data_IF_459780862457
#
_entry.id   IF_459780862457
#
_cell.length_a   1.000
_cell.length_b   1.000
_cell.length_c   1.000
_cell.angle_alpha   90.00
_cell.angle_beta   90.00
_cell.angle_gamma   90.00
#
_symmetry.space_group_name_H-M   'P 1'
#
loop_
_entity.id
_entity.type
_entity.pdbx_description
1 polymer ?
#
# COMPACT_ATOMS: atom_id res chain seq x y z
N UNK A 1 1.52 6.43 -19.53
CA UNK A 1 0.19 6.29 -18.86
C UNK A 1 0.43 5.40 -17.38
N UNK A 2 -0.28 5.37 -16.73
CA UNK A 2 -0.04 4.59 -15.14
C UNK A 2 -1.25 2.78 -15.65
N UNK A 3 -0.75 1.76 -15.58
CA UNK A 3 -1.36 0.55 -15.78
C UNK A 3 -1.58 -0.05 -14.52
N UNK A 4 -3.02 -0.36 -14.19
CA UNK A 4 -3.43 -1.26 -12.34
C UNK A 4 -3.85 -1.67 -13.32
N UNK A 5 -4.14 -3.41 -12.56
CA UNK A 5 -4.90 -4.31 -12.73
C UNK A 5 -6.17 -4.08 -11.82
N UNK A 6 -7.15 -4.25 -12.12
CA UNK A 6 -8.61 -4.02 -11.03
C UNK A 6 -9.19 -5.50 -11.14
N UNK A 7 -9.78 -6.04 -9.78
CA UNK A 7 -10.48 -7.03 -9.40
C UNK A 7 -12.12 -6.96 -10.16
N UNK A 8 -12.47 -7.88 -11.23
CA UNK A 8 -13.53 -7.58 -11.69
C UNK A 8 -14.47 -8.93 -10.65
N UNK A 9 -13.64 -10.18 -10.22
CA UNK A 9 -14.16 -11.54 -9.25
C UNK A 9 -13.06 -11.95 -8.37
N UNK A 10 -13.62 -12.17 -7.33
CA UNK A 10 -13.18 -13.25 -6.10
C UNK A 10 -14.01 -14.68 -6.36
N UNK A 11 -13.01 -15.63 -6.23
CA UNK A 11 -13.36 -16.69 -6.24
C UNK A 11 -14.99 -17.24 -6.89
N UNK A 12 -15.02 -16.95 -8.55
CA UNK A 12 -16.07 -16.87 -9.30
C UNK A 12 -17.13 -15.66 -8.80
N UNK A 13 -16.77 -14.87 -7.81
CA UNK A 13 -18.16 -13.92 -7.85
C UNK A 13 -17.68 -12.89 -7.77
N UNK A 14 -18.70 -11.93 -8.79
CA UNK A 14 -18.11 -10.86 -9.26
C UNK A 14 -18.03 -9.88 -8.17
N UNK A 15 -17.36 -8.66 -8.51
CA UNK A 15 -16.87 -7.44 -8.00
C UNK A 15 -17.75 -6.41 -8.26
N UNK A 16 -18.31 -5.62 -8.38
CA UNK A 16 -18.67 -4.81 -9.22
C UNK A 16 -18.82 -3.44 -8.58
N UNK A 17 -18.74 -3.30 -7.10
CA UNK A 17 -18.33 -2.35 -6.85
C UNK A 17 -16.95 -1.92 -6.73
N UNK A 18 -15.73 -2.39 -6.54
CA UNK A 18 -14.87 -2.45 -7.04
C UNK A 18 -14.16 -1.43 -8.22
N UNK A 19 -15.47 -2.45 -9.35
CA UNK A 19 -15.12 -1.70 -10.45
C UNK A 19 -15.51 -0.81 -10.59
N UNK A 20 -16.85 -0.53 -10.09
CA UNK A 20 -17.49 0.84 -10.54
C UNK A 20 -16.86 2.15 -9.65
N UNK A 21 -15.87 1.45 -8.58
CA UNK A 21 -15.34 3.04 -7.68
C UNK A 21 -13.95 3.29 -8.76
N UNK A 22 -12.87 1.90 -9.52
CA UNK A 22 -12.36 2.34 -10.33
C UNK A 22 -12.47 3.27 -11.03
N UNK A 23 -13.76 2.91 -12.05
CA UNK A 23 -14.00 4.03 -13.25
C UNK A 23 -14.65 5.29 -12.65
N UNK A 24 -15.27 5.23 -11.16
CA UNK A 24 -15.12 6.61 -11.25
C UNK A 24 -14.22 7.45 -10.42
N UNK A 25 -13.05 7.17 -10.30
CA UNK A 25 -11.82 7.32 -9.95
C UNK A 25 -10.87 7.77 -11.49
N UNK A 26 -11.21 7.34 -12.63
CA UNK A 26 -11.07 7.45 -13.55
C UNK A 26 -10.25 6.60 -14.95
N UNK A 27 -10.21 5.45 -14.22
CA UNK A 27 -9.54 4.42 -14.26
C UNK A 27 -10.06 3.92 -15.74
N UNK A 28 -9.77 3.74 -16.83
CA UNK A 28 -10.60 3.19 -18.14
C UNK A 28 -9.47 1.78 -18.99
N UNK A 29 -10.73 0.97 -19.03
CA UNK A 29 -10.21 -0.09 -19.39
C UNK A 29 -9.09 -0.39 -20.51
N UNK A 30 -8.31 -1.11 -20.64
CA UNK A 30 -7.26 -1.19 -22.09
C UNK A 30 -7.87 -2.76 -22.87
N UNK A 31 -7.78 -1.65 -24.10
CA UNK A 31 -8.19 -2.90 -25.12
C UNK A 31 -7.13 -3.99 -25.47
N UNK A 32 -7.82 -4.81 -26.20
CA UNK A 32 -6.30 -6.11 -26.73
C UNK A 32 -5.70 -5.19 -27.95
N UNK A 33 -6.47 -4.43 -28.63
CA UNK A 33 -5.98 -3.70 -29.95
C UNK A 33 -4.80 -2.87 -29.23
N UNK A 34 -4.77 -1.75 -28.56
CA UNK A 34 -3.67 -0.70 -28.15
C UNK A 34 -2.70 -1.62 -27.79
N UNK A 35 -2.93 -2.80 -27.19
CA UNK A 35 -1.34 -4.15 -27.09
C UNK A 35 -1.09 -4.52 -27.28
N UNK A 36 -0.66 -4.91 -28.37
CA UNK A 36 -1.18 -6.23 -29.84
C UNK A 36 0.15 -7.04 -28.98
N UNK A 37 1.29 -6.70 -28.16
CA UNK A 37 2.44 -7.60 -27.60
C UNK A 37 1.75 -8.06 -26.72
N UNK A 38 0.97 -8.15 -25.72
CA UNK A 38 0.19 -8.89 -25.20
C UNK A 38 -1.16 -9.47 -25.56
N UNK A 39 -0.34 -10.98 -25.80
CA UNK A 39 -1.14 -11.66 -26.35
C UNK A 39 -2.41 -12.72 -25.79
N UNK A 40 -3.18 -11.89 -24.87
CA UNK A 40 -3.43 -12.19 -24.08
C UNK A 40 -4.99 -12.52 -24.65
N UNK A 41 -5.62 -13.69 -24.40
CA UNK A 41 -7.50 -14.15 -24.66
C UNK A 41 -8.21 -13.34 -23.49
N UNK A 42 -8.66 -12.83 -24.13
CA UNK A 42 -10.26 -12.08 -22.98
C UNK A 42 -10.61 -13.59 -22.41
N UNK A 43 -11.22 -13.83 -21.26
CA UNK A 43 -11.56 -14.83 -20.81
C UNK A 43 -13.21 -15.18 -20.65
N UNK A 44 -13.43 -16.65 -21.01
CA UNK A 44 -14.55 -17.00 -21.24
C UNK A 44 -15.72 -16.98 -20.32
N UNK A 45 -17.13 -16.03 -21.48
CA UNK A 45 -17.96 -15.10 -19.86
C UNK A 45 -17.27 -14.01 -19.78
N UNK A 46 -15.74 -13.05 -20.00
CA UNK A 46 -15.86 -12.10 -19.87
C UNK A 46 -17.13 -10.83 -20.14
N UNK A 47 -16.97 -9.67 -19.10
CA UNK A 47 -18.24 -8.42 -19.65
C UNK A 47 -17.74 -7.66 -20.21
N UNK A 48 -16.23 -7.96 -20.41
CA UNK A 48 -15.47 -7.07 -21.49
C UNK A 48 -14.93 -7.64 -22.14
N UNK A 49 -15.76 -7.71 -23.88
CA UNK A 49 -15.21 -8.93 -25.12
C UNK A 49 -13.40 -8.33 -25.02
N UNK A 50 -13.16 -6.94 -25.20
CA UNK A 50 -12.73 -6.44 -25.92
C UNK A 50 -11.64 -6.02 -25.55
N UNK A 51 -11.78 -6.16 -23.63
CA UNK A 51 -10.70 -5.66 -22.75
C UNK A 51 -10.21 -6.86 -22.40
N UNK A 52 -8.66 -6.32 -21.80
CA UNK A 52 -7.94 -7.45 -21.45
C UNK A 52 -8.39 -7.97 -19.95
N UNK A 53 -8.94 -8.54 -20.04
CA UNK A 53 -9.16 -9.84 -18.48
C UNK A 53 -8.68 -10.66 -18.53
N UNK A 54 -8.06 -11.13 -17.70
CA UNK A 54 -7.24 -12.53 -17.01
C UNK A 54 -7.89 -12.68 -15.63
N UNK A 55 -8.91 -14.62 -15.57
CA UNK A 55 -8.78 -14.62 -14.41
C UNK A 55 -10.13 -14.16 -13.58
N UNK A 56 -10.91 -12.95 -13.80
CA UNK A 56 -11.27 -11.99 -12.86
C UNK A 56 -10.58 -10.45 -12.49
N UNK A 57 -9.11 -10.27 -13.10
CA UNK A 57 -8.63 -9.43 -13.38
C UNK A 57 -8.61 -8.36 -14.55
N UNK A 58 -9.21 -7.34 -14.53
CA UNK A 58 -8.98 -6.11 -15.54
C UNK A 58 -8.18 -5.55 -15.62
N UNK A 59 -6.99 -4.90 -16.82
CA UNK A 59 -6.61 -4.18 -16.89
C UNK A 59 -6.94 -3.20 -17.63
N UNK A 60 -6.62 -1.59 -16.68
CA UNK A 60 -7.25 -0.69 -16.82
C UNK A 60 -5.88 0.32 -16.83
N UNK A 61 -5.97 1.16 -17.57
CA UNK A 61 -5.28 2.61 -17.39
C UNK A 61 -5.80 3.68 -17.18
N UNK A 62 -4.76 4.89 -16.77
CA UNK A 62 -5.20 6.18 -16.48
C UNK A 62 -4.11 7.14 -16.44
N UNK A 63 -4.37 8.37 -16.30
CA UNK A 63 -3.52 9.50 -16.64
C UNK A 63 -2.57 9.75 -15.61
N UNK A 64 -1.33 9.51 -15.70
CA UNK A 64 -0.31 9.95 -14.07
C UNK A 64 -0.62 11.32 -13.56
N UNK A 65 -1.09 12.28 -14.20
CA UNK A 65 -1.35 13.27 -13.58
C UNK A 65 -1.95 13.45 -12.58
N UNK A 66 -3.58 12.99 -13.39
CA UNK A 66 -4.40 12.56 -12.51
C UNK A 66 -4.61 11.37 -10.75
N UNK A 67 -3.94 9.96 -11.27
CA UNK A 67 -3.54 9.24 -10.09
C UNK A 67 -2.26 10.13 -9.52
N UNK A 68 -1.01 11.05 -9.68
CA UNK A 68 -0.37 11.87 -8.98
C UNK A 68 -1.05 12.35 -8.11
N UNK A 69 -1.49 13.23 -8.55
CA UNK A 69 -2.89 14.51 -7.60
C UNK A 69 -3.77 13.83 -6.81
N UNK A 70 -4.09 12.48 -6.72
CA UNK A 70 -4.86 11.83 -6.35
C UNK A 70 -4.42 11.44 -4.92
N UNK A 71 -3.15 10.60 -5.07
CA UNK A 71 -1.96 10.26 -3.94
C UNK A 71 -1.67 11.51 -3.45
N UNK A 72 -1.31 12.14 -3.88
CA UNK A 72 -0.74 13.00 -2.79
C UNK A 72 -1.89 13.74 -1.87
N UNK A 73 -3.12 13.63 -2.45
CA UNK A 73 -4.37 14.53 -1.36
C UNK A 73 -4.25 13.36 -0.51
N UNK A 74 -4.48 12.17 -0.38
CA UNK A 74 -4.66 10.91 0.28
C UNK A 74 -3.23 10.58 1.12
N UNK A 75 -2.23 11.08 0.54
CA UNK A 75 -1.13 11.03 1.47
C UNK A 75 -1.00 12.57 2.69
N UNK A 76 -1.87 13.39 1.97
CA UNK A 76 -1.74 14.87 3.44
C UNK A 76 -2.82 14.60 3.92
N UNK A 77 -4.03 13.92 3.75
CA UNK A 77 -5.00 13.39 4.77
C UNK A 77 -4.17 12.29 5.77
N UNK A 78 -3.51 11.51 5.15
CA UNK A 78 -3.31 11.01 5.98
C UNK A 78 -1.93 11.72 7.26
N UNK A 79 -1.24 12.42 6.43
CA UNK A 79 -0.34 13.40 7.83
C UNK A 79 -0.82 14.19 8.43
N UNK A 80 -2.29 14.73 7.87
CA UNK A 80 -2.85 15.46 8.57
C UNK A 80 -3.49 14.57 9.93
N UNK A 81 -3.83 13.39 9.53
CA UNK A 81 -4.66 12.67 10.76
C UNK A 81 -3.18 12.50 11.83
N UNK A 82 -2.55 12.07 11.21
CA UNK A 82 -1.53 12.13 12.30
C UNK A 82 -0.68 12.87 13.38
N UNK A 83 -0.80 14.31 12.36
CA UNK A 83 -0.58 15.65 13.44
C UNK A 83 -1.87 16.19 14.39
N UNK A 84 -2.70 15.84 14.00
CA UNK A 84 -4.19 15.62 14.97
C UNK A 84 -3.98 15.15 16.00
N UNK A 85 -3.36 13.54 15.66
CA UNK A 85 -3.31 12.61 17.08
C UNK A 85 -2.09 13.40 18.21
N UNK A 86 -1.17 14.05 17.11
CA UNK A 86 0.17 14.27 18.22
C UNK A 86 -0.10 15.58 18.33
N UNK A 87 -0.94 17.07 17.72
CA UNK A 87 -1.48 17.94 18.88
C UNK A 87 -2.27 17.69 19.83
N UNK A 88 -3.23 16.29 19.53
CA UNK A 88 -3.90 16.41 20.98
C UNK A 88 -3.26 15.54 22.00
N UNK A 89 -2.17 14.62 21.74
CA UNK A 89 -1.52 14.23 23.19
C UNK A 89 -0.43 15.37 23.44
N UNK A 90 0.05 16.53 22.89
CA UNK A 90 0.78 17.48 23.36
C UNK A 90 -0.35 18.20 24.45
N UNK A 91 -1.08 18.53 23.97
CA UNK A 91 -2.56 19.25 24.95
C UNK A 91 -2.82 18.68 25.76
N UNK A 92 -2.98 17.47 25.79
CA UNK A 92 -3.32 16.59 27.47
C UNK A 92 -1.74 16.26 28.20
N UNK A 93 -0.50 15.95 27.69
CA UNK A 93 1.05 16.71 28.74
C UNK A 93 1.04 17.62 29.45
N UNK A 94 1.17 17.41 30.72
CA UNK A 94 1.62 18.75 31.60
C UNK A 94 2.29 19.73 31.48
N UNK A 95 2.22 20.73 31.36
CA UNK A 95 3.10 22.26 30.60
C UNK A 95 4.27 21.88 31.25
N UNK A 96 4.67 21.81 32.58
CA UNK A 96 5.97 21.16 32.85
C UNK A 96 6.55 20.36 32.62
N UNK A 97 6.22 18.91 31.48
CA UNK A 97 6.97 18.13 31.05
C UNK A 97 7.15 18.80 29.19
N UNK A 98 6.59 19.33 28.89
CA UNK A 98 6.83 20.02 27.41
C UNK A 98 8.52 20.87 27.17
N UNK A 99 9.54 20.59 28.28
CA UNK A 99 11.00 21.03 27.79
C UNK A 99 11.40 19.82 27.01
N UNK A 100 11.30 18.33 27.70
CA UNK A 100 11.78 17.38 27.20
C UNK A 100 11.15 17.03 25.75
N UNK A 101 12.17 17.12 24.84
CA UNK A 101 12.10 17.04 23.76
C UNK A 101 11.93 15.34 22.84
N UNK A 102 11.17 15.18 22.93
CA UNK A 102 10.03 14.19 22.44
C UNK A 102 10.42 13.65 20.79
N UNK A 103 11.43 13.03 20.55
CA UNK A 103 11.69 12.56 19.34
C UNK A 103 10.17 11.69 18.57
N UNK A 104 8.90 12.23 17.67
CA UNK A 104 8.31 11.79 17.27
C UNK A 104 8.92 10.25 16.22
N UNK A 105 9.33 8.92 16.53
CA UNK A 105 9.51 8.51 15.98
C UNK A 105 7.92 7.19 15.23
N UNK A 106 8.08 7.26 14.12
CA UNK A 106 6.87 6.26 13.21
C UNK A 106 7.88 5.01 12.68
N UNK A 107 8.00 4.07 13.49
CA UNK A 107 8.52 2.74 13.35
C UNK A 107 7.04 2.14 12.72
N UNK A 108 7.41 2.04 11.60
CA UNK A 108 6.52 1.10 10.34
C UNK A 108 6.94 -0.20 10.76
N UNK A 109 6.94 -1.56 11.51
CA UNK A 109 7.20 -2.91 11.59
C UNK A 109 6.02 -3.01 10.57
N UNK A 110 6.37 -3.44 9.16
CA UNK A 110 5.72 -4.48 8.47
C UNK A 110 5.83 -5.82 8.67
N UNK A 111 4.33 -5.92 9.71
CA UNK A 111 4.12 -7.19 10.25
C UNK A 111 4.19 -8.08 9.16
N UNK A 112 5.10 -8.98 8.89
CA UNK A 112 5.19 -10.50 8.41
C UNK A 112 4.15 -11.09 9.48
N UNK A 113 3.05 -11.72 8.15
CA UNK A 113 2.02 -12.82 9.32
C UNK A 113 2.78 -13.74 10.30
N UNK A 114 2.04 -14.80 10.91
CA UNK A 114 2.53 -15.27 12.42
C UNK A 114 3.04 -16.64 12.27
N UNK A 115 4.43 -16.17 12.07
CA UNK A 115 5.49 -17.38 11.50
C UNK A 115 6.92 -16.91 11.15
N UNK A 116 7.04 -16.30 11.65
CA UNK A 116 8.53 -15.06 11.11
C UNK A 116 9.57 -14.95 12.33
N UNK A 117 10.36 -16.01 12.93
CA UNK A 117 11.97 -15.41 13.43
C UNK A 117 11.60 -14.95 15.21
N UNK A 118 11.63 -16.34 15.85
CA UNK A 118 12.79 -16.59 16.95
C UNK A 118 13.81 -16.65 16.39
N UNK A 119 14.72 -15.91 16.18
CA UNK A 119 16.39 -16.27 16.48
C UNK A 119 17.23 -14.64 16.08
N UNK A 120 18.16 -14.68 17.17
CA UNK A 120 19.67 -13.66 17.25
C UNK A 120 18.96 -12.06 16.94
N UNK A 121 19.88 -10.98 17.78
CA UNK A 121 20.99 -11.55 18.65
C UNK A 121 21.05 -10.59 20.18
N UNK A 122 21.11 -11.53 21.06
CA UNK A 122 21.77 -10.65 22.01
C UNK A 122 23.02 -11.79 22.31
N UNK A 123 24.71 -11.03 21.61
CA UNK A 123 25.52 -11.51 22.08
C UNK A 123 26.01 -10.34 23.40
N UNK A 124 26.13 -11.01 24.58
CA UNK A 124 26.82 -10.75 25.29
C UNK A 124 28.14 -10.49 25.17
N UNK A 125 28.92 -9.51 24.98
CA UNK A 125 30.47 -9.35 25.25
C UNK A 125 31.03 -9.75 27.00
N UNK A 126 31.25 -10.92 27.01
CA UNK A 126 32.58 -10.59 27.88
C UNK A 126 33.55 -10.70 27.81
N UNK A 127 34.07 -9.59 28.61
CA UNK A 127 35.75 -9.75 28.53
C UNK A 127 36.78 -11.14 28.71
N UNK A 128 37.81 -11.07 28.20
CA UNK A 128 38.68 -12.58 28.84
C UNK A 128 40.11 -11.43 29.64
N UNK A 129 39.91 -12.22 31.06
CA UNK A 129 41.34 -11.86 31.94
C UNK A 129 42.01 -12.97 31.50
N UNK A 130 43.40 -12.75 30.88
CA UNK A 130 44.67 -13.50 31.14
C UNK A 130 45.63 -12.94 32.01
N UNK A 131 45.41 -13.87 33.12
CA UNK A 131 47.11 -13.82 33.29
C UNK A 131 48.15 -14.35 32.89
N UNK A 132 49.41 -14.43 33.27
CA UNK A 132 50.61 -14.19 33.78
C UNK A 132 51.61 -13.29 33.45
N UNK A 133 52.99 -13.67 34.26
CA UNK A 133 53.58 -14.66 35.25
C UNK A 133 53.68 -14.18 36.22
#
# INVERSE_FOLDING_TARGET
MVHRWIRTSTMGQADPVNVSTAFREGWVPVTATEYPELKILSDHGSRWPESVEVGGLLLCCAPASLITRRSEHYRNMAKAQMKSVNDQLESEEDPRMRTMFREHYSSVSRGFGPGGDRRGQRRVNGGPNNHEP
#
